data_IF_523432441469
#
_entry.id   IF_523432441469
#
_cell.length_a   1.000
_cell.length_b   1.000
_cell.length_c   1.000
_cell.angle_alpha   90.00
_cell.angle_beta   90.00
_cell.angle_gamma   90.00
#
_symmetry.space_group_name_H-M   'P 1'
#
loop_
_entity.id
_entity.type
_entity.pdbx_description
1 polymer ?
#
# COMPACT_ATOMS: atom_id res chain seq x y z
N UNK A 1 -51.75 9.76 33.76
CA UNK A 1 -50.25 10.31 33.12
C UNK A 1 -50.28 10.80 32.34
N UNK A 2 -49.69 11.86 32.62
CA UNK A 2 -49.32 12.75 30.98
C UNK A 2 -48.40 11.94 30.25
N UNK A 3 -48.35 12.34 28.57
CA UNK A 3 -47.54 12.14 27.62
C UNK A 3 -47.36 13.29 27.41
N UNK A 4 -46.04 13.85 27.74
CA UNK A 4 -45.36 15.59 27.21
C UNK A 4 -44.12 15.59 27.99
N UNK A 5 -43.25 15.06 28.08
CA UNK A 5 -42.11 15.64 27.70
C UNK A 5 -40.89 14.37 27.28
N UNK A 6 -39.92 14.48 25.76
CA UNK A 6 -39.28 14.29 25.38
C UNK A 6 -38.35 15.57 24.89
N UNK A 7 -37.12 15.74 25.51
CA UNK A 7 -36.70 16.89 25.04
C UNK A 7 -35.88 16.61 23.85
N UNK A 8 -36.24 17.61 22.74
CA UNK A 8 -35.21 17.43 21.55
C UNK A 8 -33.94 17.55 21.10
N UNK A 9 -32.94 16.95 20.89
CA UNK A 9 -31.46 16.74 21.41
C UNK A 9 -31.14 17.50 19.99
N UNK A 10 -29.74 18.13 20.49
CA UNK A 10 -29.51 19.04 19.47
C UNK A 10 -28.81 18.10 17.73
N UNK A 11 -29.47 18.25 16.96
CA UNK A 11 -28.56 17.13 15.78
C UNK A 11 -27.65 18.25 14.83
N UNK A 12 -26.41 18.38 15.62
CA UNK A 12 -25.36 19.13 15.26
C UNK A 12 -23.77 18.51 15.86
N UNK A 13 -23.63 17.39 14.56
CA UNK A 13 -22.52 16.81 14.88
C UNK A 13 -22.28 16.83 12.72
N UNK A 14 -22.00 17.74 12.30
CA UNK A 14 -21.49 18.32 11.01
C UNK A 14 -20.05 18.43 11.23
N UNK A 15 -18.80 16.86 11.83
CA UNK A 15 -18.07 17.12 11.80
C UNK A 15 -16.99 18.24 10.50
N UNK A 16 -16.83 19.09 10.94
CA UNK A 16 -16.10 20.03 9.92
C UNK A 16 -14.94 19.24 9.99
N UNK A 17 -14.66 18.36 8.90
CA UNK A 17 -13.19 18.31 8.65
C UNK A 17 -12.76 18.99 7.66
N UNK A 18 -11.57 19.88 7.97
CA UNK A 18 -10.81 20.89 7.51
C UNK A 18 -10.19 20.39 5.88
N UNK A 19 -10.43 21.25 5.17
CA UNK A 19 -10.16 20.65 3.92
C UNK A 19 -8.56 20.32 3.57
N UNK A 20 -8.33 19.03 3.34
CA UNK A 20 -7.11 18.27 2.80
C UNK A 20 -7.74 17.39 1.53
N UNK A 21 -7.29 18.20 0.39
CA UNK A 21 -7.78 17.80 -0.84
C UNK A 21 -9.01 16.76 -0.96
N UNK A 22 -9.97 17.85 -1.66
CA UNK A 22 -11.51 17.28 -2.03
C UNK A 22 -11.63 16.06 -2.81
N UNK A 23 -10.53 15.80 -3.72
CA UNK A 23 -10.99 14.44 -4.64
C UNK A 23 -10.56 13.20 -4.04
N UNK A 24 -9.30 13.19 -3.52
CA UNK A 24 -9.17 11.69 -2.73
C UNK A 24 -10.55 11.47 -1.69
N UNK A 25 -10.64 12.21 -0.98
CA UNK A 25 -11.61 11.72 0.18
C UNK A 25 -13.07 11.26 -0.20
N UNK A 26 -13.43 12.01 -1.44
CA UNK A 26 -14.80 11.71 -1.99
C UNK A 26 -14.78 10.32 -2.64
N UNK A 27 -14.01 10.35 -3.48
CA UNK A 27 -13.85 9.00 -4.08
C UNK A 27 -13.19 7.59 -3.00
N UNK A 28 -12.95 7.95 -1.79
CA UNK A 28 -12.42 6.85 -0.39
C UNK A 28 -13.34 6.57 0.33
N UNK A 29 -14.67 7.61 0.58
CA UNK A 29 -15.66 7.51 1.34
C UNK A 29 -16.75 6.41 0.75
N UNK A 30 -16.65 6.88 -1.35
CA UNK A 30 -17.55 6.49 -1.88
C UNK A 30 -17.49 4.72 -2.26
N UNK A 31 -15.67 4.34 -1.62
CA UNK A 31 -15.42 3.19 -2.21
C UNK A 31 -15.56 2.12 -0.73
N UNK A 32 -15.53 3.08 0.32
CA UNK A 32 -15.90 2.05 1.94
C UNK A 32 -17.34 1.96 1.75
N UNK A 33 -17.65 1.08 1.81
CA UNK A 33 -19.31 0.61 1.25
C UNK A 33 -20.28 1.12 2.46
N UNK A 34 -20.89 2.23 2.36
CA UNK A 34 -22.14 2.36 2.45
C UNK A 34 -22.95 1.07 3.19
N UNK A 35 -23.18 -0.35 2.83
CA UNK A 35 -23.68 -1.12 2.94
C UNK A 35 -23.23 -1.61 4.28
N UNK A 36 -22.33 -1.16 4.76
CA UNK A 36 -21.96 -2.13 6.02
C UNK A 36 -20.88 -3.24 6.25
N UNK A 37 -20.86 -3.59 4.98
CA UNK A 37 -19.85 -4.26 4.73
C UNK A 37 -18.10 -3.75 5.32
N UNK A 38 -17.42 -4.18 5.76
CA UNK A 38 -16.15 -4.10 5.55
C UNK A 38 -15.20 -4.03 4.72
N UNK A 39 -14.41 -3.10 4.01
CA UNK A 39 -13.49 -2.94 3.15
C UNK A 39 -12.38 -4.25 2.44
N UNK A 40 -11.96 -4.81 1.63
CA UNK A 40 -11.65 -5.41 1.60
C UNK A 40 -10.32 -5.24 1.54
N UNK A 41 -8.61 -5.63 1.85
CA UNK A 41 -7.39 -5.68 1.73
C UNK A 41 -7.01 -7.13 0.72
N UNK A 42 -6.71 -6.87 -0.74
CA UNK A 42 -6.08 -8.44 -1.09
C UNK A 42 -4.56 -8.37 -1.01
N UNK A 43 -4.16 -9.71 -1.14
CA UNK A 43 -2.43 -10.09 -0.66
C UNK A 43 -2.10 -10.57 -1.79
N UNK A 44 -1.26 -10.84 -2.67
CA UNK A 44 -0.58 -11.53 -3.64
C UNK A 44 1.03 -11.73 -3.46
N UNK A 45 0.72 -13.16 -3.05
CA UNK A 45 2.20 -13.55 -2.63
C UNK A 45 2.96 -14.57 -3.91
N UNK A 46 2.58 -14.54 -5.10
CA UNK A 46 3.32 -15.04 -5.85
C UNK A 46 3.18 -16.42 -6.48
N UNK A 47 3.91 -17.42 -6.22
CA UNK A 47 3.93 -19.05 -6.46
C UNK A 47 3.65 -19.27 -5.11
N UNK A 48 3.89 -18.42 -4.19
CA UNK A 48 4.39 -19.07 -2.37
C UNK A 48 3.29 -19.80 -2.43
N UNK A 49 3.44 -20.51 -0.87
CA UNK A 49 2.55 -21.15 -0.17
C UNK A 49 1.43 -20.32 0.50
N UNK A 50 0.35 -21.17 0.76
CA UNK A 50 -0.84 -20.14 2.10
C UNK A 50 0.25 -19.72 3.33
N UNK A 51 0.83 -20.53 3.52
CA UNK A 51 1.25 -20.06 4.76
C UNK A 51 2.09 -18.86 4.81
N UNK A 52 2.86 -18.05 3.48
CA UNK A 52 3.39 -17.06 3.63
C UNK A 52 2.04 -15.48 3.63
N UNK A 53 0.98 -15.75 3.12
CA UNK A 53 -0.18 -15.21 3.47
C UNK A 53 -0.54 -14.83 4.29
N UNK A 54 -0.57 -16.44 5.49
CA UNK A 54 -1.45 -16.15 6.45
C UNK A 54 -0.23 -15.16 7.77
N UNK A 55 0.92 -15.21 7.51
CA UNK A 55 2.53 -14.49 7.62
C UNK A 55 2.13 -12.75 7.47
N UNK A 56 1.69 -13.04 5.93
CA UNK A 56 1.21 -11.51 5.83
C UNK A 56 0.54 -11.18 6.36
N UNK A 57 -0.22 -11.64 6.56
CA UNK A 57 -2.13 -11.31 7.00
C UNK A 57 -1.90 -10.81 8.51
N UNK A 58 -1.17 -11.76 9.22
CA UNK A 58 -0.87 -11.55 10.64
C UNK A 58 0.05 -10.30 11.18
N UNK A 59 0.98 -9.97 10.17
CA UNK A 59 1.52 -8.80 10.39
C UNK A 59 0.36 -7.51 10.00
N UNK A 60 -0.13 -7.84 8.93
CA UNK A 60 -1.40 -6.54 8.75
C UNK A 60 -2.10 -6.40 9.69
N UNK A 61 -2.78 -7.72 10.07
CA UNK A 61 -3.69 -7.34 11.58
C UNK A 61 -3.33 -6.52 12.73
N UNK A 62 -1.85 -6.43 13.17
CA UNK A 62 -1.65 -5.86 13.93
C UNK A 62 -1.38 -4.62 13.83
N UNK A 63 -1.26 -4.28 12.57
CA UNK A 63 -1.53 -2.55 11.94
C UNK A 63 -2.63 -2.04 11.34
N UNK A 64 -3.59 -2.55 11.73
CA UNK A 64 -5.09 -2.55 11.11
C UNK A 64 -6.31 -2.73 12.29
N UNK A 65 -6.92 -1.89 12.78
CA UNK A 65 -8.38 -2.79 12.99
C UNK A 65 -8.92 -3.63 12.53
N UNK A 66 -8.76 -5.03 13.51
CA UNK A 66 -9.39 -6.15 13.31
C UNK A 66 -10.71 -6.62 12.20
N UNK A 67 -11.63 -5.97 13.29
CA UNK A 67 -13.03 -5.24 12.97
C UNK A 67 -12.87 -4.86 11.26
N UNK A 68 -12.12 -3.74 10.48
CA UNK A 68 -12.17 -2.83 10.11
C UNK A 68 -12.49 -3.04 8.73
N UNK A 69 -11.39 -4.71 8.45
CA UNK A 69 -10.92 -4.78 7.42
C UNK A 69 -11.30 -6.36 6.85
N UNK A 70 -11.78 -6.69 6.09
CA UNK A 70 -11.17 -8.21 5.35
C UNK A 70 -10.27 -8.62 4.90
N UNK A 71 -9.63 -9.53 4.80
CA UNK A 71 -8.14 -9.65 4.12
C UNK A 71 -8.20 -11.28 3.64
N UNK A 72 -7.96 -11.02 2.16
CA UNK A 72 -7.88 -12.31 1.16
C UNK A 72 -6.27 -12.47 0.20
N UNK A 73 -6.23 -13.56 0.28
CA UNK A 73 -5.50 -14.15 -0.54
C UNK A 73 -6.00 -14.15 -2.18
N UNK A 74 -5.28 -13.02 -3.08
CA UNK A 74 -5.24 -13.20 -4.21
C UNK A 74 -4.55 -14.01 -5.48
N UNK A 75 -5.02 -14.92 -5.81
CA UNK A 75 -3.94 -16.03 -6.45
C UNK A 75 -3.85 -15.05 -7.90
N UNK A 76 -2.98 -15.59 -8.79
CA UNK A 76 -2.41 -15.24 -9.88
C UNK A 76 -3.57 -15.35 -10.96
N UNK A 77 -4.20 -17.31 -10.87
CA UNK A 77 -5.19 -17.29 -11.13
C UNK A 77 -6.67 -16.06 -11.60
N UNK A 78 -6.19 -15.89 -10.52
CA UNK A 78 -7.58 -14.79 -9.98
C UNK A 78 -7.27 -13.35 -10.48
N UNK A 79 -6.14 -12.68 -10.50
CA UNK A 79 -5.78 -11.62 -10.98
C UNK A 79 -6.33 -11.18 -12.70
N UNK A 80 -6.77 -12.46 -13.40
CA UNK A 80 -7.23 -12.31 -14.65
C UNK A 80 -8.60 -12.82 -15.02
N UNK A 81 -9.21 -13.27 -13.69
CA UNK A 81 -10.37 -13.60 -14.22
C UNK A 81 -12.07 -13.24 -13.32
N UNK A 82 -11.61 -12.85 -12.12
CA UNK A 82 -12.40 -12.12 -10.70
C UNK A 82 -12.42 -10.45 -10.73
N UNK A 83 -13.38 -10.34 -10.92
CA UNK A 83 -13.81 -8.64 -10.70
C UNK A 83 -13.21 -8.01 -9.50
N UNK A 84 -12.58 -8.35 -8.99
CA UNK A 84 -11.37 -7.88 -7.78
C UNK A 84 -10.87 -6.46 -8.13
N UNK A 85 -10.72 -5.86 -9.11
CA UNK A 85 -10.38 -4.44 -9.64
C UNK A 85 -11.29 -3.31 -8.34
N UNK A 86 -12.64 -3.73 -8.59
CA UNK A 86 -13.52 -2.89 -7.80
C UNK A 86 -13.76 -3.09 -6.81
N UNK A 87 -13.55 -4.35 -6.28
CA UNK A 87 -14.00 -4.98 -4.77
C UNK A 87 -13.13 -4.20 -4.00
N UNK A 88 -11.69 -4.20 -4.09
CA UNK A 88 -10.30 -4.41 -3.11
C UNK A 88 -10.16 -2.21 -2.87
N UNK A 89 -10.23 -2.48 -1.81
CA UNK A 89 -9.33 -1.35 -1.09
C UNK A 89 -7.79 -1.09 -1.15
N UNK A 90 -7.29 -1.98 -0.94
CA UNK A 90 -5.55 -2.29 -0.75
C UNK A 90 -5.50 -3.73 -1.23
N UNK A 91 -4.19 -3.54 -2.57
CA UNK A 91 -3.79 -4.49 -2.87
C UNK A 91 -2.38 -4.67 -2.09
N UNK A 92 -2.04 -5.60 -1.46
CA UNK A 92 -0.49 -5.63 -1.26
C UNK A 92 0.27 -6.95 -2.12
N UNK A 93 1.60 -6.57 -2.43
CA UNK A 93 2.41 -7.51 -3.19
C UNK A 93 3.62 -7.87 -2.38
N UNK A 94 2.93 -9.11 -1.82
CA UNK A 94 4.39 -9.50 -1.17
C UNK A 94 5.13 -10.47 -1.21
N UNK A 95 5.80 -10.46 -2.58
CA UNK A 95 6.89 -11.45 -3.37
C UNK A 95 8.16 -11.06 -4.19
N UNK A 96 9.32 -11.54 -4.18
CA UNK A 96 10.20 -11.48 -4.44
C UNK A 96 10.32 -11.74 -5.91
N UNK A 97 9.75 -12.66 -6.38
CA UNK A 97 9.37 -13.32 -7.43
C UNK A 97 8.99 -12.40 -8.45
N UNK A 98 9.83 -12.71 -9.76
CA UNK A 98 9.06 -11.83 -11.08
C UNK A 98 7.87 -11.57 -10.78
N UNK A 99 7.45 -10.90 -11.54
CA UNK A 99 5.71 -10.32 -11.79
C UNK A 99 5.85 -10.36 -13.42
N UNK A 100 4.54 -11.21 -13.64
CA UNK A 100 4.35 -11.31 -15.29
C UNK A 100 4.36 -10.06 -15.69
N UNK A 101 4.19 -9.82 -17.06
CA UNK A 101 3.79 -8.18 -17.68
C UNK A 101 2.15 -8.18 -17.47
N UNK A 102 1.35 -9.42 -17.84
CA UNK A 102 0.11 -9.67 -17.40
C UNK A 102 -0.63 -9.24 -16.29
N UNK A 103 0.08 -9.83 -15.51
CA UNK A 103 -0.32 -9.90 -14.09
C UNK A 103 -0.10 -8.06 -13.13
N UNK A 104 1.07 -7.64 -14.06
CA UNK A 104 1.81 -6.54 -13.64
C UNK A 104 0.93 -5.36 -14.20
N UNK A 105 0.04 -5.73 -15.42
CA UNK A 105 -0.82 -4.69 -15.92
C UNK A 105 -1.88 -4.50 -15.43
N UNK A 106 -2.82 -5.39 -15.12
CA UNK A 106 -3.77 -5.52 -13.97
C UNK A 106 -3.71 -5.08 -12.84
N UNK A 107 -2.38 -4.75 -12.19
CA UNK A 107 -1.71 -4.01 -11.08
C UNK A 107 -2.06 -2.75 -11.14
N UNK A 108 -1.35 -2.20 -12.18
CA UNK A 108 -1.35 -1.11 -12.81
C UNK A 108 -2.73 -0.29 -12.79
N UNK A 109 -3.51 -1.36 -13.66
CA UNK A 109 -5.03 -1.00 -13.61
C UNK A 109 -5.61 -0.54 -12.93
N UNK A 110 -5.03 -1.30 -11.34
CA UNK A 110 -6.18 -1.57 -10.17
C UNK A 110 -5.80 0.61 -9.81
N UNK A 111 -4.52 0.61 -10.02
CA UNK A 111 -4.00 2.02 -9.25
C UNK A 111 -4.47 3.21 -10.16
N UNK A 112 -4.64 2.98 -11.99
CA UNK A 112 -5.24 3.96 -12.18
C UNK A 112 -6.73 4.03 -12.03
N UNK A 113 -7.68 3.06 -11.81
CA UNK A 113 -8.86 3.41 -10.95
C UNK A 113 -8.56 4.14 -9.58
N UNK A 114 -7.56 4.32 -9.09
CA UNK A 114 -7.11 4.85 -7.72
C UNK A 114 -7.49 3.65 -6.40
N UNK A 115 -7.30 2.69 -7.20
CA UNK A 115 -6.95 1.62 -5.86
C UNK A 115 -5.64 1.58 -5.92
N UNK A 116 -5.13 1.37 -4.23
CA UNK A 116 -4.09 1.51 -3.52
C UNK A 116 -3.32 0.39 -3.59
N UNK A 117 -1.33 0.30 -3.82
CA UNK A 117 -0.79 -0.64 -3.83
C UNK A 117 0.14 -0.39 -2.84
N UNK A 118 0.32 -1.23 -1.60
CA UNK A 118 1.87 -1.65 -1.31
C UNK A 118 2.32 -2.84 -1.40
N UNK A 119 3.56 -2.41 -1.64
CA UNK A 119 4.91 -3.43 -2.12
C UNK A 119 5.77 -3.67 -0.89
N UNK A 120 6.13 -5.26 -0.58
CA UNK A 120 6.72 -5.45 0.69
C UNK A 120 7.60 -6.55 -0.02
N UNK A 121 9.08 -6.03 0.18
CA UNK A 121 10.27 -6.77 -0.73
C UNK A 121 9.33 -7.40 -2.09
N UNK A 122 8.98 -6.61 -2.60
CA UNK A 122 8.26 -6.96 -3.97
C UNK A 122 9.18 -6.24 -4.98
N UNK A 123 9.11 -7.58 -6.25
CA UNK A 123 10.07 -6.94 -7.35
C UNK A 123 9.06 -5.95 -8.40
N UNK A 124 7.83 -5.56 -8.02
CA UNK A 124 6.52 -4.65 -8.64
C UNK A 124 7.02 -3.77 -8.77
N UNK A 125 7.20 -2.85 -9.78
CA UNK A 125 8.01 -1.30 -10.17
C UNK A 125 6.61 -0.35 -10.55
N UNK A 126 6.85 0.63 -11.16
CA UNK A 126 5.54 1.83 -11.62
C UNK A 126 6.15 3.02 -11.77
N UNK A 127 5.94 3.96 -12.45
CA UNK A 127 5.80 5.06 -12.46
C UNK A 127 7.45 5.41 -13.38
N UNK A 128 8.29 4.73 -13.52
CA UNK A 128 9.64 4.78 -14.39
C UNK A 128 10.36 4.59 -13.47
N UNK A 129 9.88 3.68 -12.34
CA UNK A 129 11.21 3.10 -11.44
C UNK A 129 11.71 1.78 -11.68
N UNK A 130 12.68 1.07 -11.72
CA UNK A 130 13.14 0.10 -12.01
C UNK A 130 13.93 -0.72 -10.35
N UNK A 131 14.62 -1.40 -10.76
CA UNK A 131 14.54 -2.13 -9.28
C UNK A 131 16.38 -3.26 -10.02
N UNK A 132 17.31 -2.00 -9.02
CA UNK A 132 18.59 -2.77 -9.40
C UNK A 132 19.21 -4.01 -8.46
N UNK A 133 19.90 -4.57 -8.81
CA UNK A 133 20.84 -5.57 -8.31
C UNK A 133 22.20 -4.70 -7.55
N UNK A 134 22.60 -4.33 -6.20
CA UNK A 134 23.97 -4.35 -5.53
C UNK A 134 23.96 -5.08 -4.68
N UNK A 135 25.07 -5.76 -5.36
CA UNK A 135 25.88 -7.48 -5.12
C UNK A 135 26.25 -7.09 -3.91
N UNK A 136 27.35 -6.09 -3.63
CA UNK A 136 28.48 -5.87 -2.20
C UNK A 136 27.36 -5.47 -1.38
N UNK A 137 26.23 -4.97 -1.49
CA UNK A 137 25.42 -4.65 0.25
C UNK A 137 24.46 -6.06 0.42
N UNK A 138 24.53 -7.21 -0.19
CA UNK A 138 23.50 -8.41 0.02
C UNK A 138 24.26 -8.65 1.81
N UNK A 139 23.06 -8.74 2.67
CA UNK A 139 23.42 -9.84 3.91
C UNK A 139 24.38 -8.34 4.64
N UNK A 140 24.06 -7.30 4.43
CA UNK A 140 25.56 -6.05 5.16
C UNK A 140 24.42 -5.12 6.09
N UNK A 141 24.66 -5.32 7.35
CA UNK A 141 23.80 -4.36 8.14
C UNK A 141 23.97 -2.66 8.13
N UNK A 142 22.89 -2.15 7.20
CA UNK A 142 23.13 -1.07 6.53
C UNK A 142 22.00 -0.05 7.32
N UNK A 143 22.31 1.31 7.65
CA UNK A 143 21.44 2.15 8.16
C UNK A 143 20.56 2.48 7.01
N UNK A 144 19.44 2.29 6.90
CA UNK A 144 17.91 2.86 6.29
C UNK A 144 17.24 4.10 7.12
N UNK A 145 17.29 5.04 6.35
CA UNK A 145 16.50 6.02 6.95
C UNK A 145 14.88 6.90 5.85
N UNK A 146 14.37 6.71 7.04
CA UNK A 146 13.22 7.60 6.42
C UNK A 146 12.42 8.64 7.42
N UNK A 147 11.27 9.30 6.67
CA UNK A 147 10.64 10.78 7.33
C UNK A 147 9.34 9.65 7.72
N UNK A 148 8.77 10.03 9.03
CA UNK A 148 7.69 9.73 9.64
C UNK A 148 6.40 10.63 9.28
N UNK A 149 5.07 10.52 9.97
CA UNK A 149 4.27 11.74 9.27
C UNK A 149 4.39 13.15 10.42
N UNK A 150 5.30 13.13 10.61
CA UNK A 150 5.66 14.69 11.32
C UNK A 150 7.30 14.89 10.41
N UNK A 151 7.51 14.61 9.90
CA UNK A 151 8.90 15.03 8.94
C UNK A 151 10.38 14.80 9.90
N UNK A 152 9.94 13.80 10.88
CA UNK A 152 11.06 13.42 11.18
C UNK A 152 12.13 12.18 10.84
N UNK A 153 13.27 12.44 10.81
CA UNK A 153 13.78 11.18 10.53
C UNK A 153 14.01 10.43 11.23
N UNK A 154 13.67 8.82 11.03
CA UNK A 154 13.74 7.84 11.74
C UNK A 154 15.10 6.93 11.19
N UNK A 155 16.00 5.99 11.87
CA UNK A 155 17.11 5.32 11.06
C UNK A 155 17.02 4.31 11.97
N UNK A 156 17.13 3.24 10.84
CA UNK A 156 16.80 2.17 11.63
C UNK A 156 18.37 1.16 10.64
N UNK A 157 18.89 -0.05 11.78
CA UNK A 157 19.91 -0.48 10.86
C UNK A 157 19.06 -2.10 10.91
N UNK A 158 19.45 -2.35 9.14
CA UNK A 158 18.73 -3.91 9.29
C UNK A 158 19.28 -4.64 8.21
N UNK A 159 19.98 -5.87 8.01
CA UNK A 159 20.68 -6.40 6.60
C UNK A 159 19.61 -5.90 5.55
N UNK A 160 20.73 -5.82 4.73
CA UNK A 160 20.03 -5.56 3.37
C UNK A 160 19.49 -6.51 1.92
N UNK A 161 18.94 -6.70 1.10
CA UNK A 161 18.68 -7.39 0.01
C UNK A 161 19.98 -7.14 -0.70
N UNK A 162 20.43 -6.44 -0.79
CA UNK A 162 21.09 -5.79 -2.56
C UNK A 162 20.26 -5.34 -3.33
N UNK A 163 18.88 -5.05 -3.11
CA UNK A 163 18.03 -4.81 -4.17
C UNK A 163 17.56 -3.29 -3.44
N UNK A 164 17.40 -2.44 -4.55
CA UNK A 164 17.47 -0.94 -4.40
C UNK A 164 16.57 -0.32 -5.66
N UNK A 165 15.92 1.06 -5.62
CA UNK A 165 14.94 1.32 -6.63
C UNK A 165 16.14 2.44 -7.29
N UNK A 166 15.50 2.44 -8.38
CA UNK A 166 16.32 3.50 -9.32
C UNK A 166 15.20 3.75 -10.35
N UNK A 167 15.41 5.51 -10.52
CA UNK A 167 14.42 5.99 -11.75
C UNK A 167 14.90 5.52 -13.28
N UNK A 168 14.44 5.40 -14.31
CA UNK A 168 14.73 5.28 -15.51
C UNK A 168 14.22 6.73 -16.21
N UNK A 169 15.41 6.88 -17.04
CA UNK A 169 15.69 8.03 -17.09
C UNK A 169 14.83 9.12 -18.51
N UNK A 170 13.98 8.30 -18.37
CA UNK A 170 12.88 9.23 -19.19
C UNK A 170 12.22 10.13 -18.79
N UNK A 171 12.21 11.33 -19.51
CA UNK A 171 12.40 12.52 -18.95
C UNK A 171 11.29 13.21 -18.56
N UNK A 172 9.69 12.77 -18.44
CA UNK A 172 8.70 13.76 -18.61
C UNK A 172 7.66 13.55 -17.61
N UNK A 173 7.67 12.34 -16.70
CA UNK A 173 6.05 12.46 -15.67
C UNK A 173 7.43 11.79 -13.99
N UNK A 174 7.84 12.65 -13.79
CA UNK A 174 8.79 12.27 -12.20
C UNK A 174 7.95 12.51 -11.09
N UNK A 175 6.58 11.88 -10.90
CA UNK A 175 5.12 11.74 -9.94
C UNK A 175 6.22 11.03 -8.66
N UNK A 176 6.87 10.27 -8.80
CA UNK A 176 7.58 9.49 -8.03
C UNK A 176 8.33 10.00 -7.25
N UNK A 177 8.21 9.71 -5.56
CA UNK A 177 8.43 10.61 -4.46
C UNK A 177 9.72 9.16 -3.55
N UNK A 178 10.90 9.66 -3.62
CA UNK A 178 11.78 8.60 -2.81
C UNK A 178 11.21 9.33 -1.47
N UNK A 179 10.57 8.30 -0.51
CA UNK A 179 10.39 8.41 0.73
C UNK A 179 11.21 7.57 2.26
N UNK A 180 12.33 6.85 1.41
CA UNK A 180 13.71 6.54 2.41
C UNK A 180 14.41 5.93 1.74
N UNK A 181 15.90 5.90 2.04
CA UNK A 181 17.25 5.72 1.35
C UNK A 181 18.04 5.12 2.28
N UNK A 182 19.14 4.03 1.83
CA UNK A 182 20.06 3.79 2.37
C UNK A 182 21.05 4.94 2.73
N UNK A 183 21.55 4.54 4.38
CA UNK A 183 23.00 5.82 4.49
C UNK A 183 23.95 5.87 4.22
N UNK A 184 24.00 5.32 2.54
CA UNK A 184 25.38 5.28 1.77
C UNK A 184 26.14 6.33 1.24
N UNK A 185 26.89 6.59 0.62
CA UNK A 185 27.04 7.81 -0.18
C UNK A 185 26.48 8.14 -1.66
N UNK A 186 25.63 6.62 -2.04
CA UNK A 186 25.32 6.96 -3.40
C UNK A 186 23.57 7.53 -2.64
N UNK A 187 23.31 7.34 -1.24
CA UNK A 187 21.33 7.32 -1.25
C UNK A 187 20.86 6.48 -1.44
N UNK A 188 20.87 5.33 -1.82
CA UNK A 188 20.23 4.41 -2.58
C UNK A 188 18.55 4.31 -2.05
N UNK A 189 17.33 4.34 -3.34
CA UNK A 189 16.34 4.15 -2.61
C UNK A 189 15.80 2.86 -2.56
N UNK A 190 15.01 3.46 -1.11
CA UNK A 190 14.25 1.73 -0.82
C UNK A 190 12.87 1.86 -0.53
N UNK A 191 12.33 3.26 -0.44
CA UNK A 191 10.92 3.56 -0.44
C UNK A 191 10.64 4.74 -1.57
N UNK A 192 9.54 3.90 -1.98
CA UNK A 192 8.84 4.87 -3.26
C UNK A 192 7.82 4.88 -3.11
N UNK A 193 7.10 6.08 -3.12
CA UNK A 193 5.69 6.44 -3.26
C UNK A 193 5.68 7.48 -4.62
N UNK A 194 4.01 7.36 -5.54
CA UNK A 194 3.48 7.72 -6.56
C UNK A 194 2.45 8.67 -5.62
#
# INVERSE_FOLDING_TARGET
ASAENIPELPDDYSGNLESVNGDCLTEYLKRINLTGKPPNILVYVGSDTKVKFEEVKSVIMECVDFNSYTVYQLLEKQVLSVPWLDNALLLIIATSEMISDTVSKQFLTFMSKGGKILGLSASFTFGGICLKSKNELIDTLQAFVFSNAKNSEIKLNLPISGKVFDKEIMEELNFVKPLGYLDTPDKDIMIVHL
#
